data_IF_224942249911
#
_entry.id   IF_224942249911
#
_cell.length_a   1.000
_cell.length_b   1.000
_cell.length_c   1.000
_cell.angle_alpha   90.00
_cell.angle_beta   90.00
_cell.angle_gamma   90.00
#
_symmetry.space_group_name_H-M   'P 1'
#
loop_
_entity.id
_entity.type
_entity.pdbx_description
1 polymer ?
#
# COMPACT_ATOMS: atom_id res chain seq x y z
N UNK A 1 40.03 28.81 -56.99
CA UNK A 1 39.37 28.40 -58.33
C UNK A 1 38.36 27.88 -58.33
N UNK A 2 37.29 28.84 -58.65
CA UNK A 2 36.11 29.39 -59.72
C UNK A 2 35.03 28.42 -59.78
N UNK A 3 34.09 29.69 -59.25
CA UNK A 3 33.26 30.21 -60.41
C UNK A 3 32.43 28.93 -61.04
N UNK A 4 30.76 29.29 -61.32
CA UNK A 4 30.07 30.34 -61.21
C UNK A 4 28.90 29.81 -61.32
N UNK A 5 27.81 30.74 -61.03
CA UNK A 5 26.66 31.17 -61.76
C UNK A 5 25.72 30.34 -62.69
N UNK A 6 24.61 30.37 -63.03
CA UNK A 6 23.47 31.65 -63.16
C UNK A 6 22.49 31.04 -63.24
N UNK A 7 21.34 31.67 -62.69
CA UNK A 7 19.99 32.81 -62.71
C UNK A 7 19.40 31.75 -63.98
N UNK A 8 18.14 31.26 -64.16
CA UNK A 8 16.97 32.40 -65.06
C UNK A 8 15.80 32.36 -64.32
N UNK A 9 15.16 33.23 -63.85
CA UNK A 9 13.55 33.53 -63.66
C UNK A 9 12.39 33.51 -65.25
N UNK A 10 11.61 33.20 -65.18
CA UNK A 10 10.24 33.29 -65.88
C UNK A 10 9.09 33.62 -65.19
N UNK A 11 8.60 34.42 -65.52
CA UNK A 11 7.01 34.91 -65.05
C UNK A 11 6.31 33.92 -65.85
N UNK A 12 5.18 33.99 -65.06
CA UNK A 12 3.82 33.32 -66.35
C UNK A 12 2.51 33.69 -65.61
N UNK A 13 1.58 35.13 -66.00
CA UNK A 13 0.71 35.40 -64.97
C UNK A 13 -0.85 34.71 -65.40
N UNK A 14 -1.27 34.69 -64.32
CA UNK A 14 -3.01 34.66 -64.38
C UNK A 14 -4.03 33.46 -65.06
N UNK A 15 -4.67 33.73 -64.62
CA UNK A 15 -6.18 33.65 -64.71
C UNK A 15 -7.12 33.58 -63.26
N UNK A 16 -7.48 34.04 -62.98
CA UNK A 16 -9.25 34.40 -62.30
C UNK A 16 -9.96 33.30 -62.63
N UNK A 17 -10.65 32.64 -61.73
CA UNK A 17 -12.34 32.30 -61.62
C UNK A 17 -12.21 32.20 -60.36
N UNK A 18 -12.72 32.93 -59.59
CA UNK A 18 -14.07 32.81 -58.67
C UNK A 18 -15.01 31.57 -59.10
N UNK A 19 -15.22 30.80 -57.99
CA UNK A 19 -16.11 29.81 -57.94
C UNK A 19 -16.54 30.05 -56.47
N UNK A 20 -17.43 30.40 -55.56
CA UNK A 20 -18.12 30.26 -54.07
C UNK A 20 -18.28 29.07 -53.94
N UNK A 21 -17.85 28.45 -53.20
CA UNK A 21 -18.82 27.20 -52.75
C UNK A 21 -18.48 27.04 -50.81
N UNK A 22 -20.12 27.48 -50.64
CA UNK A 22 -20.35 27.13 -49.31
C UNK A 22 -19.76 26.60 -48.43
N UNK A 23 -20.08 27.29 -46.81
CA UNK A 23 -19.83 26.80 -45.77
C UNK A 23 -20.29 25.51 -45.75
N UNK A 24 -19.30 24.59 -45.03
CA UNK A 24 -19.55 23.30 -44.29
C UNK A 24 -18.89 23.25 -43.06
N UNK A 25 -19.26 24.36 -42.02
CA UNK A 25 -18.31 23.89 -40.67
C UNK A 25 -19.44 22.57 -40.10
N UNK A 26 -18.65 21.92 -40.02
CA UNK A 26 -18.38 20.33 -39.50
C UNK A 26 -18.02 20.18 -37.94
N UNK A 27 -18.65 21.15 -37.23
CA UNK A 27 -18.78 20.75 -35.71
C UNK A 27 -18.08 19.58 -34.80
N UNK A 28 -17.09 19.20 -35.10
CA UNK A 28 -16.98 17.87 -34.56
C UNK A 28 -16.53 18.12 -32.80
N UNK A 29 -17.81 18.24 -32.34
CA UNK A 29 -18.06 18.05 -30.59
C UNK A 29 -17.51 16.82 -30.61
N UNK A 30 -16.50 16.75 -30.22
CA UNK A 30 -14.98 16.06 -29.08
C UNK A 30 -16.07 15.90 -28.28
N UNK A 31 -16.68 14.85 -27.70
CA UNK A 31 -17.45 14.27 -26.90
C UNK A 31 -15.96 13.52 -25.34
N UNK A 32 -15.16 14.60 -24.96
CA UNK A 32 -14.61 14.38 -24.26
C UNK A 32 -15.68 13.41 -22.70
N UNK A 33 -15.38 12.46 -22.69
CA UNK A 33 -16.10 11.37 -21.66
C UNK A 33 -14.97 11.23 -20.69
N UNK A 34 -15.17 12.29 -19.81
CA UNK A 34 -14.33 12.58 -18.47
C UNK A 34 -14.22 11.46 -18.21
N UNK A 35 -13.87 10.03 -18.11
CA UNK A 35 -13.94 9.00 -17.38
C UNK A 35 -13.20 9.10 -16.02
N UNK A 36 -14.53 9.51 -15.07
CA UNK A 36 -14.35 10.02 -13.58
C UNK A 36 -14.15 8.78 -13.33
N UNK A 37 -13.19 8.56 -13.13
CA UNK A 37 -12.40 7.29 -12.00
C UNK A 37 -13.23 7.32 -11.04
N UNK A 38 -14.61 6.61 -10.32
CA UNK A 38 -15.41 6.45 -9.49
C UNK A 38 -14.17 5.48 -8.36
N UNK A 39 -13.47 6.34 -7.95
CA UNK A 39 -12.69 5.48 -6.51
C UNK A 39 -14.41 5.18 -5.57
N UNK A 40 -14.35 3.70 -5.73
CA UNK A 40 -15.60 3.47 -5.12
C UNK A 40 -14.91 2.91 -3.94
N UNK A 41 -15.43 4.30 -3.15
CA UNK A 41 -14.74 3.63 -1.69
C UNK A 41 -16.11 2.86 -1.06
N UNK A 42 -15.94 2.07 -1.18
CA UNK A 42 -17.06 0.77 -0.38
C UNK A 42 -16.83 0.23 0.76
N UNK A 43 -18.40 0.33 1.27
CA UNK A 43 -18.18 -0.05 2.67
C UNK A 43 -17.56 -1.14 2.43
N UNK A 44 -17.00 -1.42 3.90
CA UNK A 44 -16.06 -2.56 4.55
C UNK A 44 -16.63 -3.82 3.82
N UNK A 45 -16.65 -5.00 3.47
CA UNK A 45 -17.02 -5.79 2.75
C UNK A 45 -16.99 -6.85 3.78
N UNK A 46 -18.50 -7.50 4.82
CA UNK A 46 -18.19 -7.94 5.56
C UNK A 46 -18.45 -9.52 5.03
N UNK A 47 -16.93 -10.49 5.61
CA UNK A 47 -16.88 -12.03 5.59
C UNK A 47 -18.19 -12.86 5.99
N UNK A 48 -18.00 -13.95 5.61
CA UNK A 48 -18.70 -15.12 6.26
C UNK A 48 -18.60 -15.44 7.86
N UNK A 49 -17.74 -14.50 8.39
CA UNK A 49 -17.35 -14.68 10.04
C UNK A 49 -17.91 -13.36 10.55
N UNK A 50 -19.20 -12.61 9.75
CA UNK A 50 -19.83 -11.36 10.61
C UNK A 50 -18.65 -10.07 10.58
N UNK A 51 -17.09 -10.54 10.07
CA UNK A 51 -16.34 -9.39 10.40
C UNK A 51 -15.99 -8.70 9.24
N UNK A 52 -15.39 -7.77 8.98
CA UNK A 52 -15.09 -6.59 7.90
C UNK A 52 -13.97 -7.20 7.09
N UNK A 53 -14.00 -7.23 6.09
CA UNK A 53 -12.50 -7.24 4.94
C UNK A 53 -12.49 -6.25 4.14
N UNK A 54 -11.14 -5.64 4.14
CA UNK A 54 -9.79 -6.30 4.90
C UNK A 54 -9.97 -6.15 6.32
N UNK A 55 -8.78 -6.54 6.84
CA UNK A 55 -8.90 -6.52 8.65
C UNK A 55 -7.68 -7.11 9.13
N UNK A 56 -6.97 -6.29 9.83
CA UNK A 56 -5.76 -7.01 10.59
C UNK A 56 -6.08 -7.75 11.87
N UNK A 57 -5.13 -8.97 12.00
CA UNK A 57 -4.85 -9.47 13.06
C UNK A 57 -4.15 -10.68 13.23
N UNK A 58 -3.67 -10.35 14.38
CA UNK A 58 -2.53 -11.01 14.59
C UNK A 58 -1.97 -13.23 14.72
N UNK A 59 -0.84 -13.55 14.93
CA UNK A 59 -0.58 -14.54 15.10
C UNK A 59 -0.81 -15.32 16.26
N UNK A 60 -1.27 -15.96 16.69
CA UNK A 60 -1.18 -16.58 18.14
C UNK A 60 -0.28 -17.16 18.36
N UNK A 61 0.67 -18.29 17.49
CA UNK A 61 1.41 -19.12 18.04
C UNK A 61 2.57 -18.32 16.96
N UNK A 62 3.71 -19.43 17.56
CA UNK A 62 5.30 -18.88 17.09
C UNK A 62 5.46 -19.90 15.89
N UNK A 63 4.50 -21.24 15.55
CA UNK A 63 4.37 -22.00 14.25
C UNK A 63 3.51 -22.13 13.62
N UNK A 64 3.62 -21.32 12.26
CA UNK A 64 1.84 -21.18 11.76
C UNK A 64 2.52 -21.46 10.24
N UNK A 65 1.85 -22.68 9.84
CA UNK A 65 2.18 -22.65 8.17
C UNK A 65 0.68 -21.88 7.59
N UNK A 66 1.33 -21.17 6.50
CA UNK A 66 0.82 -20.89 5.45
C UNK A 66 0.84 -21.49 4.17
N UNK A 67 -0.72 -21.62 3.86
CA UNK A 67 -0.80 -22.37 3.01
C UNK A 67 -1.35 -22.31 1.19
N UNK A 68 -1.05 -23.05 0.27
CA UNK A 68 -1.42 -22.08 -1.20
C UNK A 68 -3.08 -22.52 -1.50
N UNK A 69 -3.58 -23.17 -0.42
CA UNK A 69 -5.34 -23.58 -0.47
C UNK A 69 -5.73 -23.12 1.22
N UNK A 70 -7.41 -23.05 1.12
CA UNK A 70 -8.00 -23.43 2.45
C UNK A 70 -8.63 -24.72 2.47
N UNK A 71 -7.20 -25.53 3.05
CA UNK A 71 -7.32 -26.77 3.48
C UNK A 71 -5.82 -27.23 3.87
N UNK A 72 -5.89 -28.66 5.06
CA UNK A 72 -5.16 -29.51 5.13
C UNK A 72 -4.29 -30.02 4.23
N UNK A 73 -4.57 -30.41 3.05
CA UNK A 73 -4.37 -31.18 1.87
C UNK A 73 -3.11 -30.37 1.08
N UNK A 74 -3.84 -28.76 1.06
CA UNK A 74 -2.99 -28.21 0.50
C UNK A 74 -1.35 -27.90 0.89
N UNK A 75 -0.64 -27.88 0.23
CA UNK A 75 1.13 -27.89 0.22
C UNK A 75 1.07 -26.18 1.22
N UNK A 76 2.15 -26.93 2.39
CA UNK A 76 2.71 -25.71 2.66
C UNK A 76 3.64 -24.74 2.04
N UNK A 77 3.42 -23.50 1.67
CA UNK A 77 4.57 -22.50 1.19
C UNK A 77 5.15 -21.62 2.23
N UNK A 78 4.88 -21.59 2.93
CA UNK A 78 5.50 -20.61 4.03
C UNK A 78 5.05 -20.67 5.75
N UNK A 79 6.22 -21.17 6.15
CA UNK A 79 5.76 -20.99 7.99
C UNK A 79 6.25 -20.43 8.57
N UNK A 80 5.39 -19.31 9.23
CA UNK A 80 6.06 -18.32 10.10
C UNK A 80 6.41 -18.94 10.75
N UNK A 81 7.29 -17.92 11.76
CA UNK A 81 8.02 -18.02 12.98
C UNK A 81 8.08 -17.72 13.98
N UNK A 82 7.49 -16.54 14.08
CA UNK A 82 6.67 -15.66 15.30
C UNK A 82 5.70 -15.40 15.70
N UNK A 83 5.19 -15.08 16.92
CA UNK A 83 4.03 -14.79 17.59
C UNK A 83 3.65 -14.10 17.41
N UNK A 84 2.41 -13.07 17.53
CA UNK A 84 1.94 -11.75 17.10
C UNK A 84 2.24 -11.15 16.06
N UNK A 85 2.84 -11.76 15.16
CA UNK A 85 3.21 -11.15 13.44
C UNK A 85 1.90 -10.84 12.87
N UNK A 86 1.67 -9.36 12.32
CA UNK A 86 0.49 -9.23 11.90
C UNK A 86 0.00 -9.41 10.54
N UNK A 87 -1.12 -9.63 10.65
CA UNK A 87 -1.48 -10.59 8.76
C UNK A 87 -2.96 -9.76 8.83
N UNK A 88 -3.15 -9.20 7.09
CA UNK A 88 -4.17 -8.96 7.09
C UNK A 88 -4.70 -9.81 5.87
N UNK A 89 -6.39 -10.02 6.92
CA UNK A 89 -7.03 -11.26 6.34
C UNK A 89 -8.11 -10.30 5.17
N UNK A 90 -7.81 -11.00 4.35
CA UNK A 90 -8.25 -10.56 2.63
C UNK A 90 -9.43 -11.60 2.10
N UNK A 91 -9.18 -12.47 2.29
CA UNK A 91 -10.68 -13.53 2.31
C UNK A 91 -10.66 -14.97 3.39
N UNK A 92 -12.25 -14.91 3.27
CA UNK A 92 -12.69 -16.15 4.01
C UNK A 92 -12.97 -17.17 4.04
N UNK A 93 -13.26 -18.39 4.00
CA UNK A 93 -13.68 -19.48 3.82
C UNK A 93 -13.27 -20.56 4.64
N UNK A 94 -14.78 -20.71 4.73
CA UNK A 94 -14.95 -22.25 6.47
C UNK A 94 -13.95 -21.06 7.52
N UNK A 95 -13.29 -22.26 8.10
CA UNK A 95 -12.58 -22.18 8.97
C UNK A 95 -11.27 -21.56 8.64
N UNK A 96 -11.00 -21.61 7.20
CA UNK A 96 -9.81 -20.85 6.82
C UNK A 96 -9.48 -19.07 6.46
N UNK A 97 -8.76 -18.60 6.39
CA UNK A 97 -8.63 -17.41 6.64
C UNK A 97 -7.30 -16.55 5.47
N UNK A 98 -7.69 -16.18 3.93
CA UNK A 98 -6.51 -15.89 3.37
C UNK A 98 -6.24 -14.52 4.06
N UNK A 99 -4.75 -14.81 4.15
CA UNK A 99 -3.87 -13.40 4.45
C UNK A 99 -2.90 -12.67 3.70
N UNK A 100 -2.64 -12.04 4.21
CA UNK A 100 -1.40 -11.18 3.58
C UNK A 100 -0.29 -10.45 4.28
N UNK A 101 0.59 -11.04 4.12
CA UNK A 101 1.94 -10.29 5.13
C UNK A 101 2.38 -9.24 4.56
N UNK A 102 3.41 -8.78 5.51
CA UNK A 102 3.99 -7.21 5.50
C UNK A 102 4.99 -6.92 4.11
N UNK A 103 5.01 -8.02 3.91
CA UNK A 103 5.81 -8.16 2.12
C UNK A 103 5.05 -8.65 1.32
N UNK A 104 3.78 -9.00 1.19
CA UNK A 104 2.57 -8.99 0.08
C UNK A 104 2.74 -10.33 -0.48
N UNK A 105 3.18 -11.65 0.60
CA UNK A 105 3.01 -12.84 0.31
C UNK A 105 1.53 -13.18 1.04
N UNK A 106 1.02 -13.77 0.17
CA UNK A 106 -0.59 -14.20 0.09
C UNK A 106 -0.64 -15.81 0.77
N UNK A 107 -1.44 -16.29 1.18
CA UNK A 107 -1.50 -17.66 1.31
C UNK A 107 -2.63 -17.81 2.60
N UNK A 108 -3.11 -19.32 2.86
CA UNK A 108 -4.61 -19.30 3.58
C UNK A 108 -3.50 -20.44 5.15
N UNK A 109 -4.04 -19.55 5.72
CA UNK A 109 -4.23 -19.93 7.41
C UNK A 109 -5.19 -20.28 8.29
N UNK A 110 -5.65 -20.86 9.10
CA UNK A 110 -6.71 -21.79 10.16
C UNK A 110 -7.30 -20.54 10.95
N UNK A 111 -8.13 -20.39 11.00
CA UNK A 111 -9.01 -19.34 11.51
C UNK A 111 -8.32 -18.92 13.00
N UNK A 112 -8.28 -20.19 14.06
CA UNK A 112 -8.02 -20.80 15.14
C UNK A 112 -6.69 -20.23 15.46
N UNK A 113 -5.73 -20.30 14.22
CA UNK A 113 -4.40 -19.80 14.50
C UNK A 113 -4.23 -18.25 14.83
N UNK A 114 -4.97 -17.54 14.45
CA UNK A 114 -5.33 -15.81 14.43
C UNK A 114 -5.97 -15.47 15.70
N UNK A 115 -5.61 -14.71 16.06
CA UNK A 115 -6.29 -13.31 17.24
C UNK A 115 -6.16 -12.15 16.57
N UNK A 116 -7.67 -11.58 17.01
CA UNK A 116 -7.96 -10.42 17.07
C UNK A 116 -7.39 -9.10 17.94
N UNK A 117 -6.33 -9.44 18.21
CA UNK A 117 -4.96 -8.71 19.42
C UNK A 117 -4.45 -7.81 18.39
N UNK A 118 -4.49 -6.59 18.03
CA UNK A 118 -4.23 -5.66 17.33
C UNK A 118 -2.13 -5.20 17.76
N UNK A 119 -1.32 -6.15 16.67
CA UNK A 119 0.09 -5.75 16.41
C UNK A 119 0.41 -4.81 15.22
N UNK A 120 1.26 -4.66 15.56
CA UNK A 120 2.00 -3.79 14.33
C UNK A 120 3.84 -4.22 13.81
N UNK A 121 3.79 -4.25 12.45
CA UNK A 121 5.53 -3.81 12.73
C UNK A 121 5.90 -2.67 11.67
N UNK A 122 6.99 -2.10 12.52
CA UNK A 122 7.46 -0.62 12.47
C UNK A 122 8.17 -0.65 11.41
N UNK A 123 7.51 -0.15 10.29
CA UNK A 123 8.34 0.48 8.92
C UNK A 123 9.22 -1.29 8.26
N UNK A 124 8.44 -1.72 8.26
CA UNK A 124 8.55 -3.28 6.93
C UNK A 124 8.58 -2.86 6.13
N UNK A 125 8.91 -1.93 5.15
CA UNK A 125 8.95 -2.02 4.03
C UNK A 125 10.62 -0.97 3.75
N UNK A 126 11.04 -0.90 4.86
CA UNK A 126 12.92 -0.14 5.61
C UNK A 126 13.55 -1.19 5.80
N UNK A 127 12.75 -2.49 6.33
CA UNK A 127 13.69 -3.50 6.50
C UNK A 127 14.39 -4.43 5.56
N UNK A 128 13.23 -4.38 4.34
CA UNK A 128 13.88 -4.95 3.46
C UNK A 128 15.29 -4.03 2.22
N UNK A 129 14.97 -2.84 2.35
CA UNK A 129 16.27 -1.36 2.27
C UNK A 129 17.33 -1.63 2.87
N UNK A 130 17.74 -2.05 4.16
CA UNK A 130 18.58 -2.24 5.21
C UNK A 130 19.88 -2.98 4.90
N UNK A 131 19.64 -4.20 3.97
CA UNK A 131 20.56 -5.01 3.85
C UNK A 131 21.12 -5.23 2.63
N UNK A 132 22.15 -4.45 2.46
CA UNK A 132 24.11 -5.06 2.26
C UNK A 132 24.24 -5.12 3.38
N UNK A 133 25.60 -5.97 3.89
CA UNK A 133 26.25 -6.38 4.73
C UNK A 133 27.26 -5.18 4.47
N UNK A 134 27.29 -4.14 5.48
CA UNK A 134 28.40 -3.48 5.63
C UNK A 134 28.33 -1.55 6.26
N UNK A 135 27.29 -1.30 6.13
CA UNK A 135 27.32 -0.27 6.84
C UNK A 135 26.13 0.17 7.81
N UNK A 136 26.38 0.47 9.14
CA UNK A 136 25.20 0.22 10.12
C UNK A 136 24.05 1.55 9.96
N UNK A 137 23.27 1.90 8.89
CA UNK A 137 22.55 2.61 9.66
C UNK A 137 21.22 2.18 9.40
N UNK A 138 21.15 2.02 10.69
CA UNK A 138 19.20 1.17 11.15
C UNK A 138 18.44 2.00 11.04
N UNK A 139 17.63 2.02 9.96
CA UNK A 139 16.58 2.57 9.84
C UNK A 139 15.49 2.43 10.98
N UNK A 140 15.38 3.86 11.69
CA UNK A 140 14.81 3.69 12.48
C UNK A 140 13.64 4.56 12.58
N UNK A 141 12.03 4.42 13.11
CA UNK A 141 10.89 5.11 13.86
C UNK A 141 10.82 5.78 15.57
N UNK A 142 11.21 7.15 15.69
CA UNK A 142 11.22 8.01 16.70
C UNK A 142 9.84 7.41 17.79
N UNK A 143 9.77 6.85 18.79
CA UNK A 143 8.63 6.59 19.56
C UNK A 143 8.57 7.79 20.29
N UNK A 144 7.76 8.59 20.65
CA UNK A 144 7.09 9.59 21.37
C UNK A 144 6.43 9.76 22.47
N UNK A 145 6.60 10.40 23.47
CA UNK A 145 5.55 10.52 24.94
C UNK A 145 4.35 10.96 24.30
N UNK A 146 4.28 11.68 23.58
CA UNK A 146 2.83 12.22 22.97
C UNK A 146 2.74 12.21 21.95
N UNK A 147 1.35 12.42 21.50
CA UNK A 147 0.89 12.49 19.69
C UNK A 147 1.45 13.73 19.12
N UNK A 148 2.55 14.21 18.90
CA UNK A 148 2.96 15.11 18.73
C UNK A 148 4.65 14.69 17.74
N UNK A 149 4.76 15.54 16.74
CA UNK A 149 5.88 15.65 15.94
C UNK A 149 7.21 16.24 17.11
N UNK A 150 6.74 17.41 17.73
CA UNK A 150 7.47 17.74 18.78
C UNK A 150 7.42 17.83 20.06
N UNK A 151 6.77 16.38 20.62
CA UNK A 151 7.09 16.05 21.77
C UNK A 151 8.28 15.34 22.34
N UNK A 152 9.07 14.77 22.91
CA UNK A 152 10.17 14.37 23.44
C UNK A 152 10.31 12.48 23.22
N UNK A 153 11.15 12.61 22.49
CA UNK A 153 11.66 10.87 21.91
C UNK A 153 11.84 10.35 23.12
N UNK A 154 11.21 9.05 23.31
CA UNK A 154 11.05 7.89 24.47
C UNK A 154 12.23 7.09 23.74
N UNK A 155 12.43 6.88 23.03
CA UNK A 155 13.39 5.41 22.06
C UNK A 155 13.08 5.52 20.40
N UNK A 156 13.82 5.30 20.03
CA UNK A 156 13.64 5.16 18.36
C UNK A 156 13.90 3.37 18.08
N UNK A 157 12.82 3.06 17.70
CA UNK A 157 12.70 1.63 17.18
C UNK A 157 12.92 0.99 15.88
N UNK A 158 13.82 0.32 15.81
CA UNK A 158 14.24 -0.33 14.69
C UNK A 158 13.05 -0.70 13.31
N UNK A 159 13.37 -0.67 12.35
CA UNK A 159 12.53 -1.48 11.37
C UNK A 159 12.13 -2.95 11.55
N UNK A 160 11.34 -3.69 11.44
CA UNK A 160 10.92 -4.91 11.37
C UNK A 160 10.71 -5.52 12.88
N UNK A 161 10.50 -4.47 13.93
CA UNK A 161 10.10 -4.50 15.28
C UNK A 161 8.92 -4.71 15.10
N UNK A 162 8.40 -5.70 16.16
CA UNK A 162 7.33 -6.14 16.50
C UNK A 162 6.89 -4.91 17.93
N UNK A 163 5.49 -4.56 17.49
CA UNK A 163 4.90 -3.83 18.81
C UNK A 163 3.45 -4.02 18.97
N UNK A 164 2.90 -4.04 19.95
CA UNK A 164 1.36 -4.38 20.26
C UNK A 164 0.63 -2.59 20.18
N UNK A 165 -0.09 -2.72 19.43
CA UNK A 165 -1.10 -1.06 18.94
C UNK A 165 -2.12 -1.36 20.55
N UNK A 166 -1.95 -0.24 21.38
CA UNK A 166 -2.86 0.28 22.61
C UNK A 166 -3.91 1.13 21.41
N UNK A 167 -3.77 1.45 21.44
CA UNK A 167 -5.01 2.60 20.12
C UNK A 167 -4.02 3.43 19.03
N UNK A 168 -5.20 3.84 18.34
CA UNK A 168 -5.00 4.98 16.90
C UNK A 168 -5.56 5.75 17.41
N UNK A 169 -5.66 6.97 16.99
CA UNK A 169 -6.43 8.25 16.68
C UNK A 169 -6.88 8.56 15.32
N UNK A 170 -6.04 7.82 14.32
CA UNK A 170 -6.00 7.97 12.80
C UNK A 170 -4.63 8.62 11.98
N UNK A 171 -4.62 9.32 13.19
CA UNK A 171 -2.86 9.38 12.70
C UNK A 171 -1.46 9.24 13.46
N UNK A 172 -1.90 9.38 14.98
CA UNK A 172 -1.13 8.91 15.72
C UNK A 172 -1.70 6.90 16.47
N UNK A 173 -0.44 6.21 16.76
CA UNK A 173 -0.60 4.76 16.71
C UNK A 173 0.15 5.27 18.65
N UNK A 174 -0.53 4.91 19.78
CA UNK A 174 -0.06 4.54 21.15
C UNK A 174 0.49 2.73 21.10
N UNK A 175 1.54 2.89 21.32
CA UNK A 175 2.03 1.45 20.84
C UNK A 175 2.90 1.05 22.22
N UNK A 176 3.14 -0.28 22.44
CA UNK A 176 3.89 -1.01 23.59
C UNK A 176 5.15 -1.82 22.37
N UNK A 177 6.57 -1.26 22.79
CA UNK A 177 7.56 -2.24 22.05
C UNK A 177 8.34 -2.65 23.39
N UNK A 178 9.20 -3.48 23.74
CA UNK A 178 10.08 -3.89 24.44
C UNK A 178 9.92 -3.60 25.97
N UNK A 179 8.76 -3.39 26.33
CA UNK A 179 8.70 -2.40 28.01
C UNK A 179 8.43 -0.95 27.51
N UNK A 180 8.51 -0.29 26.80
CA UNK A 180 8.39 0.97 26.11
C UNK A 180 7.41 1.01 25.65
N UNK A 181 6.61 2.46 25.78
CA UNK A 181 5.18 2.68 25.40
C UNK A 181 5.15 4.44 25.07
N UNK A 182 4.68 4.54 23.98
CA UNK A 182 4.85 6.26 23.27
C UNK A 182 3.96 6.05 22.02
N UNK A 183 4.09 6.97 21.33
CA UNK A 183 3.32 7.78 20.29
C UNK A 183 4.15 7.59 19.10
N UNK A 184 3.74 6.71 17.95
CA UNK A 184 4.17 6.42 16.40
C UNK A 184 3.20 6.82 15.52
N UNK A 185 3.85 7.48 14.59
CA UNK A 185 3.02 7.53 13.23
C UNK A 185 1.83 6.63 12.65
N UNK A 186 1.08 6.47 12.38
CA UNK A 186 0.11 5.07 12.21
C UNK A 186 1.01 4.80 10.91
N UNK A 187 1.25 5.98 9.67
CA UNK A 187 1.86 5.30 8.84
C UNK A 187 3.48 4.71 8.35
N UNK A 188 3.90 4.65 9.73
CA UNK A 188 4.88 4.00 9.71
C UNK A 188 4.95 2.52 10.55
N UNK A 189 3.45 1.72 10.33
CA UNK A 189 2.78 0.76 10.70
C UNK A 189 2.68 -0.06 10.02
N UNK A 190 2.83 -1.55 9.71
CA UNK A 190 2.09 -2.16 8.87
C UNK A 190 1.15 -3.01 10.42
N UNK A 191 -0.18 -3.38 10.06
CA UNK A 191 -0.93 -3.63 11.01
C UNK A 191 -1.98 -2.68 11.43
N UNK A 192 -2.35 -1.54 11.06
CA UNK A 192 -3.23 -0.51 11.23
C UNK A 192 -3.55 0.15 9.50
N UNK A 193 -4.52 0.96 9.23
CA UNK A 193 -5.09 0.99 7.53
C UNK A 193 -4.94 2.58 9.02
N UNK A 194 -4.07 3.42 7.57
CA UNK A 194 -4.14 4.73 7.50
C UNK A 194 -5.59 5.31 7.61
N UNK A 195 -5.69 6.06 8.76
CA UNK A 195 -6.44 6.86 9.35
C UNK A 195 -7.65 6.05 10.09
N UNK A 196 -7.31 4.89 10.34
CA UNK A 196 -8.18 3.47 11.39
C UNK A 196 -8.27 4.57 12.81
N UNK A 197 -9.15 4.50 13.39
CA UNK A 197 -9.42 4.40 14.85
C UNK A 197 -9.33 3.48 14.95
N UNK A 198 -8.20 3.15 16.83
CA UNK A 198 -8.64 1.67 17.02
C UNK A 198 -8.58 2.05 18.80
N UNK A 199 -9.47 1.71 19.10
CA UNK A 199 -9.74 1.82 20.52
C UNK A 199 -9.50 0.62 21.49
#
# INVERSE_FOLDING_TARGET
>A
MSEAQSTCAVAGAASRRLTAYALALAISAAAATLLTAHETTGAPETGPSGLPLPRFVSLKSDRVNLRQGPGVDYPTAWVFRRAGLPLEVVKEFESWRQVRDAEGTTGWVLGTMLSGRRTALVLPWEAKASAPAGQGSTVSATLRDDDSERSTAVADVEAGVLASIIGCDGRWCRISVEGYRGYIEQTKLWGAYKGEVIK
#
